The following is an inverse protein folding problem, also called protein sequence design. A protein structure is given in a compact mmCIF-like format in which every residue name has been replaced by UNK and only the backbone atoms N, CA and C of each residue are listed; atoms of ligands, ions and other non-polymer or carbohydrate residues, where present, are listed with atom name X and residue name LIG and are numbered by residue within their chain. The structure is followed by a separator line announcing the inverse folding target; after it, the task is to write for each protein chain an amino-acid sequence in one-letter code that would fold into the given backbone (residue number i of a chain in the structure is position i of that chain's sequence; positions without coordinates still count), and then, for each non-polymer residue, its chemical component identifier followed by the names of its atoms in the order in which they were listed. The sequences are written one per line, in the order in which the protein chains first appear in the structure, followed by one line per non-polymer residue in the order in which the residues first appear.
data_IF_315548560247
#
_entry.id   IF_315548560247
#
_cell.length_a   1.000
_cell.length_b   1.000
_cell.length_c   1.000
_cell.angle_alpha   90.00
_cell.angle_beta   90.00
_cell.angle_gamma   90.00
#
_symmetry.space_group_name_H-M   'P 1'
#
loop_
_entity.id
_entity.type
_entity.pdbx_description
1 polymer ?
#
# COMPACT_ATOMS: atom_id res chain seq x y z
N UNK A 1 4.31 -14.96 14.22
CA UNK A 1 4.23 -14.85 13.39
C UNK A 1 5.26 -14.37 12.52
N UNK A 2 4.99 -14.26 10.68
CA UNK A 2 6.27 -13.96 9.91
C UNK A 2 6.83 -13.04 10.10
N UNK A 3 6.04 -11.42 9.93
CA UNK A 3 6.63 -10.40 10.30
C UNK A 3 7.63 -10.29 11.89
N UNK A 4 6.78 -11.03 13.50
CA UNK A 4 7.67 -11.04 14.65
C UNK A 4 9.11 -11.53 14.59
N UNK A 5 9.39 -12.83 14.16
CA UNK A 5 10.83 -12.96 13.51
C UNK A 5 11.63 -12.54 13.01
N UNK A 6 11.38 -11.62 12.23
CA UNK A 6 11.77 -10.56 11.11
C UNK A 6 12.12 -9.67 12.41
N UNK A 7 11.71 -9.07 12.94
CA UNK A 7 11.37 -7.71 13.54
C UNK A 7 11.66 -8.13 15.50
N UNK A 8 11.79 -9.29 15.75
CA UNK A 8 11.97 -9.54 17.34
C UNK A 8 10.65 -9.12 18.28
N UNK A 9 9.63 -9.37 17.57
CA UNK A 9 8.67 -8.90 18.25
C UNK A 9 8.25 -7.41 18.04
N UNK A 10 8.61 -6.59 17.45
CA UNK A 10 8.23 -5.32 17.24
C UNK A 10 7.16 -4.73 16.82
N UNK A 11 6.22 -5.99 16.25
CA UNK A 11 5.17 -5.57 15.46
C UNK A 11 3.96 -4.76 16.83
N UNK A 12 3.96 -4.95 17.89
CA UNK A 12 3.59 -4.26 18.99
C UNK A 12 3.75 -3.02 19.99
N UNK A 13 5.29 -2.79 19.33
CA UNK A 13 5.79 -1.73 19.46
C UNK A 13 6.15 -0.27 18.87
N UNK A 14 5.88 1.08 19.41
CA UNK A 14 6.48 1.60 18.79
C UNK A 14 7.32 1.51 17.44
N UNK A 15 8.56 0.90 17.80
CA UNK A 15 9.20 0.58 16.57
C UNK A 15 8.73 -0.22 15.91
N UNK A 16 8.18 -0.90 16.02
CA UNK A 16 7.75 -2.03 15.01
C UNK A 16 6.74 -0.97 13.88
N UNK A 17 5.87 -0.31 14.30
CA UNK A 17 5.24 0.53 14.09
C UNK A 17 5.57 1.64 13.04
N UNK A 18 7.12 2.18 13.60
CA UNK A 18 7.69 2.68 12.14
C UNK A 18 8.71 1.83 11.50
N UNK A 19 9.05 0.53 11.77
CA UNK A 19 9.77 -0.46 10.90
C UNK A 19 8.64 -0.88 9.71
N UNK A 20 7.78 -1.33 9.87
CA UNK A 20 6.58 -1.35 8.94
C UNK A 20 5.83 -0.34 7.91
N UNK A 21 6.37 1.04 8.89
CA UNK A 21 5.94 2.26 7.90
C UNK A 21 6.91 2.43 6.62
N UNK A 22 8.22 2.37 7.18
CA UNK A 22 9.11 2.55 6.39
C UNK A 22 9.27 1.55 5.15
N UNK A 23 9.17 0.04 5.94
CA UNK A 23 9.19 -0.88 4.96
C UNK A 23 8.41 -0.75 3.74
N UNK A 24 6.92 -0.55 4.21
CA UNK A 24 5.62 0.06 3.11
C UNK A 24 6.45 1.25 1.89
N UNK A 25 6.66 2.39 2.99
CA UNK A 25 7.42 3.15 2.13
C UNK A 25 7.82 3.12 1.28
N UNK A 26 9.13 2.80 1.43
CA UNK A 26 10.48 2.19 0.56
C UNK A 26 10.26 1.25 -0.41
N UNK A 27 9.13 0.47 -0.02
CA UNK A 27 8.94 -0.86 -1.23
C UNK A 27 8.05 -0.71 -2.09
N UNK A 28 6.98 0.31 -1.63
CA UNK A 28 6.38 1.10 -2.74
C UNK A 28 6.58 1.71 -3.69
N UNK A 29 7.57 2.70 -3.09
CA UNK A 29 8.61 3.82 -3.64
C UNK A 29 8.81 3.02 -4.89
N UNK A 30 9.98 2.16 -4.50
CA UNK A 30 10.64 0.62 -5.24
C UNK A 30 9.79 0.45 -6.47
N UNK A 31 8.78 -0.09 -5.88
CA UNK A 31 7.71 -0.98 -6.71
C UNK A 31 7.02 0.22 -7.81
N UNK A 32 6.73 1.26 -7.43
CA UNK A 32 5.99 2.48 -8.02
C UNK A 32 7.22 2.74 -9.27
N UNK A 33 8.83 2.96 -8.51
CA UNK A 33 9.45 3.72 -9.60
C UNK A 33 9.78 2.41 -10.51
N UNK A 34 9.94 1.22 -10.30
CA UNK A 34 9.75 -0.07 -11.45
C UNK A 34 9.05 0.09 -12.59
N UNK A 35 7.98 0.21 -12.19
CA UNK A 35 6.61 -0.08 -13.12
C UNK A 35 6.47 1.34 -13.70
N UNK A 36 6.32 2.43 -13.18
CA UNK A 36 6.19 3.65 -14.15
C UNK A 36 6.43 4.46 -15.34
N UNK A 37 6.96 3.02 -16.10
CA UNK A 37 7.42 3.35 -17.56
C UNK A 37 6.68 2.50 -18.03
N UNK A 38 5.88 1.67 -17.42
CA UNK A 38 5.94 0.12 -18.07
C UNK A 38 4.15 -0.10 -18.04
N UNK A 39 3.93 0.36 -16.55
CA UNK A 39 2.45 0.41 -16.28
C UNK A 39 1.45 1.34 -15.80
N UNK A 40 2.42 2.40 -15.26
CA UNK A 40 2.45 3.27 -14.27
C UNK A 40 2.33 3.10 -12.90
N UNK A 41 2.85 2.23 -12.36
CA UNK A 41 3.31 1.97 -11.27
C UNK A 41 2.37 1.78 -9.97
N UNK A 42 0.90 1.42 -10.70
CA UNK A 42 -0.62 1.38 -10.13
C UNK A 42 -0.42 1.00 -8.54
N UNK A 43 -0.14 -0.28 -8.82
CA UNK A 43 0.18 -1.45 -7.49
C UNK A 43 -0.34 -1.41 -6.68
N UNK A 44 -1.57 -1.05 -6.58
CA UNK A 44 -2.57 -1.26 -5.84
C UNK A 44 -4.14 -1.03 -6.63
N UNK A 45 -5.48 -1.68 -5.92
CA UNK A 45 -6.40 -2.33 -6.99
C UNK A 45 -7.10 -0.71 -6.66
N UNK A 46 -7.09 -0.04 -5.59
CA UNK A 46 -7.93 1.54 -5.50
C UNK A 46 -7.20 2.58 -5.93
N UNK A 47 -5.99 2.26 -6.48
CA UNK A 47 -5.24 3.24 -7.43
C UNK A 47 -5.77 3.39 -8.80
N UNK A 48 -5.72 2.05 -9.18
CA UNK A 48 -6.37 1.45 -10.58
C UNK A 48 -7.76 1.92 -10.40
N UNK A 49 -8.43 1.85 -9.52
CA UNK A 49 -9.57 2.46 -10.09
C UNK A 49 -10.01 3.88 -10.31
N UNK A 50 -9.50 4.73 -9.09
CA UNK A 50 -9.16 5.91 -9.21
C UNK A 50 -8.67 6.23 -10.37
N UNK A 51 -7.74 5.40 -11.05
CA UNK A 51 -7.02 5.84 -12.19
C UNK A 51 -8.72 5.40 -13.41
N UNK A 52 -9.44 4.61 -13.13
CA UNK A 52 -9.89 4.15 -14.34
C UNK A 52 -11.71 5.28 -14.60
N UNK A 53 -12.19 5.72 -12.53
CA UNK A 53 -13.12 6.57 -12.48
C UNK A 53 -12.42 8.22 -13.33
N UNK A 54 -11.55 8.32 -13.12
CA UNK A 54 -10.87 9.87 -13.53
C UNK A 54 -10.49 9.78 -15.60
N UNK A 55 -10.77 8.40 -15.83
CA UNK A 55 -10.59 8.23 -17.63
C UNK A 55 -9.13 8.04 -17.88
N UNK A 56 -8.25 7.73 -16.52
CA UNK A 56 -6.66 7.16 -16.79
C UNK A 56 -6.61 6.07 -17.76
N UNK A 57 -7.61 5.05 -17.54
CA UNK A 57 -7.44 3.47 -17.79
C UNK A 57 -8.42 3.00 -18.28
N UNK A 58 -8.57 2.37 -19.50
CA UNK A 58 -10.10 1.94 -19.63
C UNK A 58 -10.12 0.26 -18.99
N UNK A 59 -11.72 0.17 -18.85
CA UNK A 59 -11.98 -1.32 -18.12
C UNK A 59 -11.71 -1.89 -18.17
N UNK A 60 -11.61 -2.27 -19.24
CA UNK A 60 -10.72 -3.93 -19.74
C UNK A 60 -9.19 -4.02 -18.60
N UNK A 61 -8.35 -2.92 -19.38
CA UNK A 61 -7.08 -3.00 -18.37
C UNK A 61 -7.24 -2.94 -17.12
N UNK A 62 -8.15 -2.01 -16.55
CA UNK A 62 -8.27 -1.89 -14.74
C UNK A 62 -8.78 -3.54 -14.27
N UNK A 63 -9.78 -3.81 -14.68
CA UNK A 63 -9.71 -5.18 -14.61
C UNK A 63 -8.63 -6.73 -14.34
N UNK A 64 -7.39 -6.36 -15.79
CA UNK A 64 -6.48 -7.22 -15.86
C UNK A 64 -4.98 -6.69 -15.03
N UNK A 65 -5.39 -4.99 -14.23
CA UNK A 65 -4.52 -5.00 -13.56
C UNK A 65 -4.99 -5.41 -12.05
N UNK A 66 -6.10 -5.29 -11.76
CA UNK A 66 -6.09 -6.16 -10.36
C UNK A 66 -6.09 -7.23 -10.28
N UNK A 67 -6.31 -8.14 -11.15
CA UNK A 67 -5.83 -9.56 -11.41
C UNK A 67 -4.33 -9.75 -10.87
N UNK A 68 -3.67 -9.29 -12.00
CA UNK A 68 -2.11 -8.84 -11.81
C UNK A 68 -2.26 -8.56 -10.13
N UNK A 69 -2.50 -7.76 -10.04
CA UNK A 69 -2.26 -7.07 -8.71
C UNK A 69 -2.70 -7.91 -7.08
N UNK A 70 -3.89 -8.53 -7.51
CA UNK A 70 -4.04 -9.91 -6.65
C UNK A 70 -3.38 -11.38 -6.28
N UNK A 71 -2.92 -11.39 -7.82
CA UNK A 71 -2.08 -12.72 -8.06
C UNK A 71 -0.30 -12.26 -7.77
N UNK A 72 -0.17 -11.30 -7.71
CA UNK A 72 1.20 -10.78 -7.39
C UNK A 72 1.32 -10.49 -5.83
N UNK A 73 0.31 -10.00 -5.30
CA UNK A 73 0.11 -10.03 -3.45
C UNK A 73 0.05 -11.35 -3.02
N UNK A 74 -0.75 -12.78 -3.61
CA UNK A 74 -0.50 -14.00 -3.04
C UNK A 74 0.74 -14.72 -3.04
N UNK A 75 1.43 -14.53 -4.65
CA UNK A 75 2.43 -14.82 -4.79
C UNK A 75 3.73 -14.25 -3.76
N UNK A 76 3.39 -13.16 -2.94
CA UNK A 76 4.64 -12.51 -2.21
C UNK A 76 4.16 -12.93 -0.87
N UNK A 77 2.99 -13.47 -0.62
CA UNK A 77 2.64 -14.34 0.67
C UNK A 77 3.34 -15.22 0.48
N UNK A 78 2.35 -16.19 -0.19
CA UNK A 78 3.66 -17.74 -0.51
C UNK A 78 4.75 -17.99 -0.15
N UNK A 79 5.60 -16.66 -0.85
CA UNK A 79 6.95 -16.96 -0.37
C UNK A 79 7.32 -16.48 0.80
N UNK A 80 6.69 -15.42 1.15
CA UNK A 80 7.06 -14.87 2.41
C UNK A 80 7.07 -16.38 4.00
N UNK A 81 5.89 -17.06 3.72
CA UNK A 81 5.21 -18.22 4.16
C UNK A 81 6.74 -19.36 4.20
N UNK A 82 6.98 -19.62 2.63
CA UNK A 82 8.28 -20.42 2.83
C UNK A 82 9.54 -19.99 3.14
N UNK A 83 10.05 -19.04 2.91
CA UNK A 83 10.90 -18.10 3.02
C UNK A 83 11.43 -18.00 4.77
N UNK A 84 10.27 -18.22 5.89
CA UNK A 84 10.04 -17.81 7.12
C UNK A 84 9.93 -19.01 7.94
N UNK A 85 9.97 -20.10 6.88
CA UNK A 85 9.91 -21.52 7.33
C UNK A 85 8.37 -22.12 7.79
N UNK A 86 7.25 -21.48 7.33
CA UNK A 86 5.94 -21.74 7.63
C UNK A 86 5.39 -20.76 8.68
N UNK A 87 6.11 -20.14 9.13
CA UNK A 87 5.00 -19.11 10.00
C UNK A 87 3.76 -18.45 9.17
N UNK A 88 2.78 -18.29 10.06
CA UNK A 88 1.95 -17.40 9.79
C UNK A 88 2.47 -16.23 8.97
N UNK A 89 1.63 -15.84 7.84
CA UNK A 89 1.47 -14.17 7.42
C UNK A 89 0.02 -13.26 7.87
N UNK A 90 0.85 -12.32 8.60
CA UNK A 90 -0.42 -11.53 9.19
C UNK A 90 -1.33 -11.37 8.20
N UNK A 91 -2.66 -10.81 8.57
CA UNK A 91 -3.62 -10.30 7.43
C UNK A 91 -3.87 -9.16 8.55
N UNK A 92 -4.30 -7.99 7.52
CA UNK A 92 -5.20 -6.63 8.49
C UNK A 92 -6.23 -7.44 9.09
N UNK A 93 -6.84 -7.06 10.28
CA UNK A 93 -7.80 -6.60 10.94
C UNK A 93 -7.94 -5.70 11.89
N UNK A 94 -8.95 -5.43 12.55
CA UNK A 94 -9.64 -4.54 13.26
C UNK A 94 -8.71 -4.45 14.63
N UNK A 95 -7.84 -3.52 15.00
CA UNK A 95 -7.76 -4.02 16.51
C UNK A 95 -9.09 -3.73 17.57
N UNK A 96 -8.78 -4.01 18.98
CA UNK A 96 -9.73 -4.53 20.10
C UNK A 96 -10.47 -2.82 20.33
N UNK A 97 -11.98 -3.20 20.09
CA UNK A 97 -12.54 -1.78 20.41
C UNK A 97 -12.74 -0.68 19.44
N UNK A 98 -12.60 -1.05 18.10
CA UNK A 98 -12.05 -0.14 16.51
C UNK A 98 -13.73 -0.48 16.12
N UNK A 99 -14.63 0.41 16.06
CA UNK A 99 -15.63 0.25 15.18
C UNK A 99 -15.48 -0.38 13.70
N UNK A 100 -16.38 -0.78 13.01
CA UNK A 100 -16.09 -0.69 11.54
C UNK A 100 -16.21 0.38 11.00
N UNK A 101 -17.49 1.27 11.26
CA UNK A 101 -17.63 3.08 11.05
C UNK A 101 -16.60 3.64 10.57
N UNK A 102 -15.51 3.60 12.14
CA UNK A 102 -15.00 4.19 12.18
C UNK A 102 -13.57 3.71 11.50
N UNK A 103 -13.27 2.64 11.48
CA UNK A 103 -12.06 2.13 10.31
C UNK A 103 -12.31 2.81 9.02
N UNK A 104 -13.62 2.41 8.88
CA UNK A 104 -14.00 2.76 7.24
C UNK A 104 -13.55 4.02 7.04
N UNK A 105 -14.11 5.00 7.87
CA UNK A 105 -14.02 6.66 7.40
C UNK A 105 -11.99 6.61 7.51
N UNK A 106 -11.55 6.19 8.29
CA UNK A 106 -10.16 6.51 8.14
C UNK A 106 -9.48 5.87 6.80
N UNK A 107 -9.97 4.31 6.74
CA UNK A 107 -9.10 3.62 5.50
C UNK A 107 -9.61 4.55 4.19
N UNK A 108 -11.15 5.30 3.91
CA UNK A 108 -11.51 6.35 3.05
C UNK A 108 -10.10 7.91 2.88
N UNK A 109 -10.30 8.46 4.36
CA UNK A 109 -9.42 9.12 4.04
C UNK A 109 -7.88 8.93 3.53
N UNK A 110 -7.54 7.84 4.51
CA UNK A 110 -6.03 7.74 4.11
C UNK A 110 -6.13 7.01 2.38
N UNK A 111 -6.81 6.53 1.91
CA UNK A 111 -6.86 6.09 0.68
C UNK A 111 -7.26 7.08 -0.31
N UNK A 112 -7.93 8.24 0.07
CA UNK A 112 -7.89 9.20 -0.98
C UNK A 112 -6.63 10.19 -0.82
N UNK A 113 -6.14 10.08 0.35
CA UNK A 113 -4.75 10.65 0.30
C UNK A 113 -3.66 9.89 -0.47
N UNK A 114 -3.39 8.66 -0.52
CA UNK A 114 -2.58 8.13 -1.46
C UNK A 114 -2.89 8.35 -3.12
N UNK A 115 -4.75 8.07 -3.21
CA UNK A 115 -4.76 7.85 -4.71
C UNK A 115 -4.97 9.64 -5.07
N UNK A 116 -5.25 10.79 -4.46
CA UNK A 116 -4.80 12.20 -4.56
C UNK A 116 -3.41 12.30 -4.88
N UNK A 117 -2.26 11.99 -4.11
CA UNK A 117 -0.80 11.73 -4.26
C UNK A 117 -0.72 11.13 -5.65
N UNK A 118 -1.26 10.52 -6.19
CA UNK A 118 -1.02 9.59 -7.48
C UNK A 118 -1.55 10.28 -8.38
N UNK A 119 -2.70 11.25 -8.19
CA UNK A 119 -3.28 12.24 -9.20
C UNK A 119 -2.39 13.36 -9.49
N UNK A 120 -2.02 14.04 -8.30
CA UNK A 120 -1.26 15.18 -8.39
C UNK A 120 0.09 15.30 -8.83
N UNK A 121 1.05 14.14 -8.56
CA UNK A 121 2.09 13.87 -8.92
C UNK A 121 2.30 13.45 -9.95
N UNK A 122 1.54 12.11 -10.43
CA UNK A 122 1.86 11.35 -11.38
C UNK A 122 1.10 11.59 -12.64
N UNK A 123 -0.19 11.71 -12.44
CA UNK A 123 -1.27 12.00 -13.86
C UNK A 123 -1.37 12.82 -14.26
N UNK A 124 -1.33 14.33 -13.67
CA UNK A 124 -2.21 15.75 -13.76
C UNK A 124 -0.72 15.86 -14.78
N UNK A 125 -1.27 16.48 -15.91
CA UNK A 125 -0.47 16.96 -17.56
C UNK A 125 0.48 17.87 -16.84
N UNK A 126 -0.29 18.59 -15.58
CA UNK A 126 0.33 19.78 -14.87
C UNK A 126 1.38 19.64 -13.69
N UNK A 127 1.89 18.68 -13.38
CA UNK A 127 2.72 18.02 -11.98
C UNK A 127 3.89 18.57 -12.48
N UNK A 128 4.66 18.98 -13.69
CA UNK A 128 5.87 19.86 -13.91
C UNK A 128 7.25 18.84 -13.51
N UNK A 129 7.78 19.51 -12.78
CA UNK A 129 8.60 18.83 -11.69
C UNK A 129 8.31 17.74 -10.68
N UNK A 130 7.11 17.67 -10.81
CA UNK A 130 6.48 16.87 -9.49
C UNK A 130 6.62 15.52 -9.74
N UNK A 131 6.44 14.98 -11.06
CA UNK A 131 6.47 13.73 -11.53
C UNK A 131 8.02 12.79 -11.74
N UNK A 132 9.00 13.86 -11.07
CA UNK A 132 9.93 13.14 -11.12
C UNK A 132 10.20 12.30 -9.82
N UNK A 133 9.61 13.04 -8.92
CA UNK A 133 9.77 12.18 -7.35
C UNK A 133 8.34 12.12 -7.06
N UNK A 134 6.98 11.21 -8.07
CA UNK A 134 5.88 10.77 -7.81
C UNK A 134 5.91 9.98 -7.32
N UNK A 135 7.33 8.54 -7.50
CA UNK A 135 7.31 7.57 -6.59
C UNK A 135 7.43 7.67 -5.66
N UNK A 136 8.40 8.43 -5.07
CA UNK A 136 9.04 9.08 -3.76
C UNK A 136 7.76 9.14 -2.90
N UNK A 137 6.90 9.87 -3.31
CA UNK A 137 5.79 11.09 -3.03
C UNK A 137 4.74 9.81 -2.54
N UNK A 138 4.42 9.10 -3.68
CA UNK A 138 3.40 8.01 -2.98
C UNK A 138 3.98 7.10 -2.08
N UNK A 139 5.02 6.47 -2.28
CA UNK A 139 5.68 5.14 -1.39
C UNK A 139 5.33 6.51 0.29
N UNK A 140 6.02 8.02 0.45
CA UNK A 140 5.98 8.08 1.31
C UNK A 140 4.70 8.64 2.32
N UNK A 141 3.62 8.63 1.57
CA UNK A 141 2.29 9.13 1.98
C UNK A 141 1.90 7.73 2.71
N UNK A 142 2.15 6.43 1.82
CA UNK A 142 1.81 5.13 2.47
C UNK A 142 2.12 4.73 3.79
N UNK A 143 2.77 5.47 4.04
CA UNK A 143 4.32 5.12 5.21
C UNK A 143 3.73 6.25 6.23
N UNK A 144 3.48 7.26 5.87
CA UNK A 144 2.65 8.37 6.99
C UNK A 144 1.25 7.92 7.04
N UNK A 145 0.44 7.28 6.40
CA UNK A 145 -1.10 6.61 6.62
C UNK A 145 -0.98 5.51 7.60
N UNK A 146 0.34 4.24 7.18
CA UNK A 146 0.39 3.65 8.30
C UNK A 146 1.05 3.99 9.62
N UNK A 147 1.26 5.36 9.84
CA UNK A 147 2.14 5.76 11.38
C UNK A 147 1.04 6.38 12.04
N UNK A 148 -0.02 6.67 11.17
CA UNK A 148 -1.23 7.22 11.36
C UNK A 148 -2.27 6.07 12.08
N UNK A 149 -2.49 5.63 10.76
CA UNK A 149 -4.01 4.33 11.31
C UNK A 149 -3.56 2.91 11.79
N UNK A 150 -1.88 2.77 11.52
CA UNK A 150 -1.57 1.29 11.86
C UNK A 150 -1.76 1.06 13.35
N UNK A 151 -1.94 1.77 14.12
CA UNK A 151 -2.85 1.26 15.28
C UNK A 151 -4.45 0.62 15.85
N UNK A 152 -5.52 1.51 14.56
CA UNK A 152 -6.45 0.88 14.72
C UNK A 152 -6.74 -0.41 13.90
N UNK A 153 -5.43 -1.00 12.79
CA UNK A 153 -5.32 -2.36 12.57
C UNK A 153 -4.05 -3.33 12.85
N UNK A 154 -4.45 -3.92 14.11
CA UNK A 154 -3.53 -5.22 14.75
C UNK A 154 -3.81 -6.29 13.96
N UNK A 155 -2.95 -7.00 13.65
CA UNK A 155 -2.99 -8.23 13.07
C UNK A 155 -2.87 -9.15 14.40
N UNK A 156 -4.27 -10.19 14.32
CA UNK A 156 -4.44 -10.98 15.80
C UNK A 156 -3.45 -11.42 15.88
#
# INVERSE_FOLDING_TARGET
MAFNKLTENGATTPSGLVAAALAHAFGLFVAVSVGANISGGHVNPAVTFGAFVGGNITLLRGILYWIAQLLGSVVACLLLKFATGGLVVPAFGLSAGVGVSNALVFEIVMTFGLVYTVYATAVDPKNGSLGTIAPIAIGFIVGANILAGGHLVEPP
#
